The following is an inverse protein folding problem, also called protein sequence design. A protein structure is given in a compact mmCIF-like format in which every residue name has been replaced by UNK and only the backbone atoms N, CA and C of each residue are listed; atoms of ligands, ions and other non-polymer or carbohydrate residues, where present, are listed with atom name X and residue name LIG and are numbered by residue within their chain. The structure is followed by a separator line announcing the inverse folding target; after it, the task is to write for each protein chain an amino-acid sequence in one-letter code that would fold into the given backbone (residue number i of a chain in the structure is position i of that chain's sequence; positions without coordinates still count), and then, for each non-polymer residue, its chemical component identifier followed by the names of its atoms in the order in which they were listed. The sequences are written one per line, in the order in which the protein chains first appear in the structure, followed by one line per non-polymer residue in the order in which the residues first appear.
data_IF_339695537301
#
_entry.id   IF_339695537301
#
_cell.length_a   1.000
_cell.length_b   1.000
_cell.length_c   1.000
_cell.angle_alpha   90.00
_cell.angle_beta   90.00
_cell.angle_gamma   90.00
#
_symmetry.space_group_name_H-M   'P 1'
#
loop_
_entity.id
_entity.type
_entity.pdbx_description
1 polymer ?
#
# COMPACT_ATOMS: atom_id res chain seq x y z
N UNK A 1 -11.20 -13.62 16.79
CA UNK A 1 -10.93 -11.84 16.17
C UNK A 1 -10.11 -12.18 14.71
N UNK A 2 -10.04 -12.24 13.89
CA UNK A 2 -9.05 -12.35 12.45
C UNK A 2 -8.04 -11.12 12.24
N UNK A 3 -6.88 -10.89 11.93
CA UNK A 3 -6.06 -10.11 11.04
C UNK A 3 -5.59 -11.16 10.07
N UNK A 4 -6.38 -10.03 8.74
CA UNK A 4 -5.95 -10.41 7.31
C UNK A 4 -4.26 -9.72 6.74
N UNK A 5 -3.46 -9.67 6.49
CA UNK A 5 -2.18 -8.88 5.77
C UNK A 5 -2.65 -8.25 4.36
N UNK A 6 -2.69 -6.88 4.11
CA UNK A 6 -3.34 -6.86 2.83
C UNK A 6 -1.61 -6.21 2.05
N UNK A 7 -1.96 -5.57 0.81
CA UNK A 7 -0.87 -5.20 -0.01
C UNK A 7 -1.72 -4.73 -1.53
N UNK A 8 -1.36 -3.39 -1.53
CA UNK A 8 -2.13 -2.64 -2.59
C UNK A 8 -1.15 -1.79 -3.64
N UNK A 9 -1.18 -1.79 -4.44
CA UNK A 9 -0.34 -0.91 -5.27
C UNK A 9 -1.35 0.13 -5.79
N UNK A 10 -0.84 1.70 -5.77
CA UNK A 10 -1.79 2.82 -6.06
C UNK A 10 -0.84 3.70 -6.56
N UNK A 11 -1.24 4.55 -7.76
CA UNK A 11 -0.57 5.85 -8.05
C UNK A 11 -1.21 7.28 -7.93
N UNK A 12 -0.21 7.93 -7.44
CA UNK A 12 -0.78 9.60 -7.31
C UNK A 12 0.33 10.34 -7.59
N UNK A 13 0.15 12.15 -7.12
CA UNK A 13 1.02 12.64 -8.06
C UNK A 13 2.18 12.63 -6.40
N UNK A 14 1.23 12.74 -5.02
CA UNK A 14 2.16 12.49 -3.64
C UNK A 14 1.24 11.11 -3.12
N UNK A 15 2.13 10.32 -1.97
CA UNK A 15 1.72 9.30 -1.05
C UNK A 15 0.25 9.68 -0.64
N UNK A 16 0.09 10.45 -0.30
CA UNK A 16 -1.22 10.75 0.12
C UNK A 16 -2.47 10.69 -0.83
N UNK A 17 -2.41 11.34 -2.28
CA UNK A 17 -3.64 11.18 -2.96
C UNK A 17 -3.58 9.49 -3.77
N UNK A 18 -2.04 8.47 -3.77
CA UNK A 18 -2.16 7.63 -3.71
C UNK A 18 -2.57 6.91 -2.95
N UNK A 19 -2.48 6.73 -1.53
CA UNK A 19 -3.35 6.72 -0.63
C UNK A 19 -4.98 6.71 -0.02
N UNK A 20 -5.53 7.83 -0.58
CA UNK A 20 -6.81 7.97 -0.94
C UNK A 20 -7.44 7.43 -1.97
N UNK A 21 -6.71 7.33 -2.77
CA UNK A 21 -7.24 6.92 -4.02
C UNK A 21 -7.30 5.40 -3.67
N UNK A 22 -6.60 4.61 -3.61
CA UNK A 22 -6.49 3.18 -3.23
C UNK A 22 -7.35 2.97 -1.72
N UNK A 23 -7.64 3.59 -0.91
CA UNK A 23 -8.77 3.42 -0.01
C UNK A 23 -9.88 3.61 -0.87
N UNK A 24 -10.19 4.47 -1.52
CA UNK A 24 -11.75 4.83 -2.24
C UNK A 24 -11.59 3.78 -3.19
N UNK A 25 -10.99 3.47 -3.80
CA UNK A 25 -11.00 1.98 -4.87
C UNK A 25 -11.06 0.76 -4.00
N UNK A 26 -10.92 0.81 -2.78
CA UNK A 26 -11.23 -0.78 -2.01
C UNK A 26 -12.59 -0.88 -1.83
N UNK A 27 -13.22 0.52 -1.00
CA UNK A 27 -14.22 0.84 -0.87
C UNK A 27 -15.05 0.60 -1.68
N UNK A 28 -15.05 0.86 -2.70
CA UNK A 28 -15.83 0.70 -4.30
C UNK A 28 -15.68 -0.78 -4.37
N UNK A 29 -14.85 -1.15 -4.79
CA UNK A 29 -14.79 -2.87 -5.03
C UNK A 29 -15.10 -3.62 -4.05
N UNK A 30 -15.12 -3.41 -2.63
CA UNK A 30 -15.92 -4.32 -1.67
C UNK A 30 -17.35 -3.69 -1.08
N UNK A 31 -17.70 -2.90 -1.97
CA UNK A 31 -19.32 -2.56 -1.92
C UNK A 31 -20.65 -2.75 -0.57
N UNK A 32 -20.40 -1.88 0.14
CA UNK A 32 -21.10 -1.22 1.25
C UNK A 32 -21.33 -2.88 2.20
N UNK A 33 -20.80 -3.96 2.31
CA UNK A 33 -21.00 -5.08 2.93
C UNK A 33 -19.82 -5.56 4.01
N UNK A 34 -19.24 -4.38 4.72
CA UNK A 34 -18.48 -4.38 5.66
C UNK A 34 -17.51 -5.04 5.82
N UNK A 35 -16.74 -5.55 4.74
CA UNK A 35 -15.50 -6.61 4.59
C UNK A 35 -14.35 -5.48 4.81
N UNK A 36 -13.58 -5.78 6.11
CA UNK A 36 -12.36 -5.28 6.86
C UNK A 36 -10.99 -5.64 6.15
N UNK A 37 -10.82 -6.22 5.29
CA UNK A 37 -9.78 -6.66 5.33
C UNK A 37 -8.21 -6.21 4.38
N UNK A 38 -8.62 -4.60 4.00
CA UNK A 38 -8.07 -3.94 2.74
C UNK A 38 -7.28 -2.88 3.35
N UNK A 39 -6.91 -2.03 2.58
CA UNK A 39 -6.18 -0.64 3.30
C UNK A 39 -7.45 0.23 3.55
N UNK A 40 -8.35 0.02 3.37
CA UNK A 40 -10.30 0.69 3.41
C UNK A 40 -10.25 0.72 5.06
N UNK A 41 -9.55 0.15 5.69
CA UNK A 41 -9.89 0.38 7.28
C UNK A 41 -8.57 1.21 8.00
N UNK A 42 -7.27 1.48 7.02
CA UNK A 42 -6.64 2.28 7.33
C UNK A 42 -6.83 3.83 7.36
N UNK A 43 -6.82 4.89 8.36
CA UNK A 43 -7.08 6.25 8.09
C UNK A 43 -5.49 7.23 8.01
N UNK A 44 -4.64 6.40 8.13
CA UNK A 44 -3.21 6.82 7.77
C UNK A 44 -2.14 5.98 6.87
N UNK A 45 -0.93 6.53 6.65
CA UNK A 45 0.21 5.86 6.48
C UNK A 45 1.29 6.64 6.69
N UNK A 46 2.43 5.77 7.07
CA UNK A 46 4.04 5.94 7.33
C UNK A 46 4.69 5.41 6.33
N UNK A 47 5.65 6.26 5.37
CA UNK A 47 6.62 6.28 4.63
C UNK A 47 7.48 5.24 5.26
N UNK A 48 7.95 4.15 4.60
CA UNK A 48 9.49 3.38 5.01
C UNK A 48 10.54 4.06 4.12
N UNK A 49 11.68 4.64 4.62
CA UNK A 49 12.49 5.77 4.41
C UNK A 49 13.32 4.36 2.95
N UNK A 50 13.97 5.37 1.80
CA UNK A 50 14.55 4.61 1.35
C UNK A 50 15.57 3.62 1.70
N UNK A 51 16.59 4.26 2.19
CA UNK A 51 17.53 3.16 2.62
C UNK A 51 17.30 2.06 3.32
N UNK A 52 15.70 1.43 4.09
CA UNK A 52 15.78 0.29 4.53
C UNK A 52 15.05 -0.45 3.47
N UNK A 53 14.78 0.08 2.22
CA UNK A 53 14.29 -0.52 0.98
C UNK A 53 14.99 -1.00 -0.29
N UNK A 54 16.42 0.09 -0.38
CA UNK A 54 17.38 0.32 -1.35
C UNK A 54 17.65 -0.44 -2.06
N UNK A 55 17.68 -0.61 -3.19
CA UNK A 55 18.47 -2.17 -4.18
C UNK A 55 17.43 -3.60 -3.75
N UNK A 56 16.37 -3.25 -2.87
CA UNK A 56 15.69 -4.34 -2.49
C UNK A 56 14.10 -4.68 -3.05
N UNK A 57 13.49 -5.75 -3.38
CA UNK A 57 12.41 -5.78 -3.80
C UNK A 57 11.43 -5.52 -2.88
N UNK A 58 10.67 -4.33 -3.42
CA UNK A 58 9.67 -3.76 -2.08
C UNK A 58 8.31 -4.55 -1.89
N UNK A 59 7.99 -5.46 -2.46
CA UNK A 59 7.21 -6.41 -1.58
C UNK A 59 7.33 -7.66 -0.57
N UNK A 60 8.81 -7.67 -1.08
CA UNK A 60 9.82 -8.58 0.30
C UNK A 60 9.95 -8.07 1.78
N UNK A 61 10.00 -6.43 1.37
CA UNK A 61 10.44 -5.67 2.39
C UNK A 61 8.87 -5.40 3.33
N UNK A 62 7.98 -5.55 2.31
CA UNK A 62 6.75 -5.23 2.93
C UNK A 62 6.61 -6.31 3.72
N UNK A 63 6.76 -7.37 3.16
CA UNK A 63 6.05 -8.61 3.65
C UNK A 63 7.22 -9.02 5.13
N UNK A 64 8.63 -8.55 4.98
CA UNK A 64 9.11 -8.77 5.83
C UNK A 64 8.60 -7.94 7.30
N UNK A 65 8.69 -6.50 7.44
CA UNK A 65 8.07 -5.79 7.83
C UNK A 65 6.64 -6.21 8.80
N UNK A 66 6.26 -6.73 8.10
CA UNK A 66 4.72 -7.16 8.47
C UNK A 66 4.85 -8.60 9.37
N UNK A 67 5.70 -9.32 8.94
CA UNK A 67 6.19 -10.70 9.71
C UNK A 67 7.17 -10.77 11.20
N UNK A 68 7.69 -9.45 11.09
CA UNK A 68 8.56 -8.25 12.25
C UNK A 68 7.71 -8.00 13.46
N UNK A 69 6.34 -7.93 12.33
CA UNK A 69 5.69 -7.03 13.41
C UNK A 69 6.04 -5.68 13.68
N UNK A 70 6.49 -5.12 12.65
CA UNK A 70 7.17 -3.64 13.01
C UNK A 70 6.00 -2.55 13.22
N UNK A 71 6.43 -1.93 14.17
CA UNK A 71 6.15 -1.38 15.49
C UNK A 71 5.12 -0.13 14.56
N UNK A 72 5.58 0.31 13.37
CA UNK A 72 4.90 1.54 12.77
C UNK A 72 4.00 0.88 12.18
N UNK A 73 3.35 -0.37 11.96
CA UNK A 73 2.82 -1.22 10.73
C UNK A 73 1.47 -2.18 11.21
N UNK A 74 2.10 -2.71 12.82
CA UNK A 74 1.57 -3.84 13.19
C UNK A 74 -0.14 -3.57 13.66
N UNK A 75 -0.09 -2.47 14.02
CA UNK A 75 -1.58 -1.92 14.13
C UNK A 75 -2.49 -2.44 13.40
N UNK A 76 -3.14 -3.05 13.27
CA UNK A 76 -4.76 -3.39 12.25
C UNK A 76 -5.19 -1.95 12.07
N UNK A 77 -5.59 -1.58 12.97
CA UNK A 77 -6.64 -0.05 12.92
C UNK A 77 -5.75 1.57 13.21
N UNK A 78 -4.23 0.89 12.51
CA UNK A 78 -3.14 2.30 12.67
C UNK A 78 -2.60 2.39 11.26
N UNK A 79 -1.60 3.16 11.48
CA UNK A 79 -0.75 3.31 9.77
C UNK A 79 -0.63 2.08 8.77
N UNK A 80 -1.13 2.10 7.44
CA UNK A 80 0.08 1.64 7.01
C UNK A 80 1.34 1.71 6.27
N UNK A 81 1.94 1.16 5.91
CA UNK A 81 3.63 1.25 5.63
C UNK A 81 3.13 1.74 4.31
N UNK A 82 3.96 2.63 3.84
CA UNK A 82 4.20 3.11 1.97
C UNK A 82 5.65 3.00 1.94
N UNK A 83 5.75 2.56 0.44
CA UNK A 83 7.19 2.38 0.01
C UNK A 83 6.77 2.84 -1.28
N UNK A 84 7.44 3.50 -1.77
CA UNK A 84 7.51 3.84 -3.11
C UNK A 84 8.25 3.12 -3.90
N UNK A 85 7.82 2.53 -4.97
CA UNK A 85 8.05 1.76 -5.93
C UNK A 85 8.13 2.07 -7.43
N UNK A 86 8.29 3.88 -7.83
CA UNK A 86 8.72 4.23 -8.89
C UNK A 86 10.12 3.78 -9.37
N UNK A 87 10.39 3.53 -10.64
CA UNK A 87 11.68 2.97 -11.09
C UNK A 87 11.77 1.63 -11.20
N UNK A 88 11.06 0.73 -10.36
CA UNK A 88 10.68 -0.53 -10.56
C UNK A 88 9.82 -1.10 -11.40
N UNK A 89 10.74 -2.60 -11.86
CA UNK A 89 9.76 -3.16 -12.82
C UNK A 89 7.97 -3.56 -12.57
N UNK A 90 7.60 -3.85 -11.05
CA UNK A 90 6.17 -3.11 -10.85
C UNK A 90 5.55 -2.47 -11.06
N UNK A 91 6.01 -1.17 -10.56
CA UNK A 91 5.53 0.20 -10.85
C UNK A 91 5.21 0.71 -12.55
N UNK A 92 6.14 -0.06 -13.59
CA UNK A 92 6.22 0.22 -14.93
C UNK A 92 5.01 -0.66 -15.34
N UNK A 93 4.77 -2.01 -14.60
CA UNK A 93 3.93 -3.01 -15.26
C UNK A 93 1.98 -2.38 -14.53
N UNK A 94 1.94 -1.65 -13.60
CA UNK A 94 1.00 -1.05 -12.90
C UNK A 94 0.69 0.14 -13.75
N UNK A 95 1.68 0.70 -13.84
CA UNK A 95 1.17 1.91 -14.70
C UNK A 95 0.60 1.59 -16.55
N UNK A 96 1.12 0.39 -16.96
CA UNK A 96 0.64 -0.06 -18.14
C UNK A 96 -0.42 -0.55 -18.00
N UNK A 97 -0.82 -1.11 -16.81
CA UNK A 97 -2.50 -2.12 -16.65
C UNK A 97 -3.35 -0.98 -16.46
N UNK A 98 -2.67 0.00 -15.98
CA UNK A 98 -3.91 1.41 -15.37
C UNK A 98 -3.62 2.46 -16.79
N UNK A 99 -3.26 2.43 -18.11
CA UNK A 99 -3.22 3.42 -18.79
C UNK A 99 -2.41 4.55 -18.45
N UNK A 100 -1.39 4.53 -17.43
CA UNK A 100 -0.77 5.53 -16.84
C UNK A 100 0.14 5.94 -17.25
N UNK A 101 0.78 5.88 -19.05
CA UNK A 101 2.09 6.01 -19.54
C UNK A 101 1.88 6.96 -19.55
N UNK A 102 3.21 7.98 -19.53
CA UNK A 102 3.68 9.42 -19.78
C UNK A 102 2.79 10.18 -18.88
N UNK A 103 1.96 9.68 -17.47
CA UNK A 103 1.79 10.10 -16.63
C UNK A 103 2.49 10.71 -15.32
N UNK A 104 2.74 11.53 -15.01
CA UNK A 104 3.88 11.97 -13.79
C UNK A 104 3.20 11.87 -12.54
N UNK A 105 3.70 11.27 -11.78
CA UNK A 105 3.55 10.98 -10.27
C UNK A 105 4.23 9.46 -10.10
N UNK A 106 3.85 8.95 -9.11
CA UNK A 106 4.90 7.77 -8.57
C UNK A 106 3.59 7.11 -7.94
N UNK A 107 4.31 5.76 -7.48
CA UNK A 107 3.40 4.37 -7.94
C UNK A 107 4.38 4.22 -6.07
N UNK A 108 3.22 3.98 -5.71
CA UNK A 108 3.14 3.84 -4.28
C UNK A 108 2.79 2.29 -3.40
N UNK A 109 2.79 1.34 -3.12
CA UNK A 109 2.88 -0.26 -2.49
C UNK A 109 2.78 0.37 -0.94
N UNK A 110 1.20 0.19 -0.78
CA UNK A 110 0.54 0.60 0.46
C UNK A 110 0.77 -1.36 1.51
N UNK A 111 0.63 -1.54 2.77
CA UNK A 111 0.72 -2.48 2.93
C UNK A 111 0.55 -2.68 4.66
N UNK A 112 0.05 -3.65 5.18
CA UNK A 112 -0.02 -3.98 6.80
C UNK A 112 -1.20 -5.18 7.32
N UNK A 113 -1.31 -4.43 8.52
CA UNK A 113 -2.39 -5.30 9.05
C UNK A 113 -3.78 -5.03 8.57
N UNK A 114 -5.20 -5.65 8.55
CA UNK A 114 -6.06 -5.19 8.62
C UNK A 114 -6.99 -6.14 9.13
N UNK A 115 -8.68 -5.74 9.95
CA UNK A 115 -9.34 -6.35 10.70
C UNK A 115 -9.90 -6.94 9.89
N UNK A 116 -10.50 -8.07 10.12
CA UNK A 116 -11.34 -9.42 9.73
C UNK A 116 -12.91 -10.08 10.77
#
# INVERSE_FOLDING_TARGET
MGAVTFETLAFGTTADEAFTSAVEDAKHMHGHNGYTGTIAEKTSFTIIPEHEHKGRQKRTVARELIDQGDQRIQRKRGPAGAINCSGTKAANRYREQHGLEGTHGDVWLFFGWAAH
#
